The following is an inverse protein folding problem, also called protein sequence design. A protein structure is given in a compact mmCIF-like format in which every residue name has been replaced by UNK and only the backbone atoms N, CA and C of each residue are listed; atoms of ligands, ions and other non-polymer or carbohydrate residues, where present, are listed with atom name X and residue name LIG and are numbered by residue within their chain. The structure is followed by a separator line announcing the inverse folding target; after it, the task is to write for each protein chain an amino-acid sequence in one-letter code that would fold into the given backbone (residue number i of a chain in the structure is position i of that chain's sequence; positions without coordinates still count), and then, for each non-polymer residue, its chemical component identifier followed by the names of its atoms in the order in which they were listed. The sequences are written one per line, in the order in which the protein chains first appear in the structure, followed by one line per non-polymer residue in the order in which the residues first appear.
data_IF_404741492631
#
_entry.id   IF_404741492631
#
_cell.length_a   1.000
_cell.length_b   1.000
_cell.length_c   1.000
_cell.angle_alpha   90.00
_cell.angle_beta   90.00
_cell.angle_gamma   90.00
#
_symmetry.space_group_name_H-M   'P 1'
#
loop_
_entity.id
_entity.type
_entity.pdbx_description
1 polymer ?
#
# COMPACT_ATOMS: atom_id res chain seq x y z
N UNK A 1 -19.93 -26.22 -31.65
CA UNK A 1 -20.58 -25.69 -30.89
C UNK A 1 -20.00 -25.33 -29.90
N UNK A 2 -18.41 -24.59 -29.75
CA UNK A 2 -18.65 -23.92 -28.09
C UNK A 2 -19.07 -23.24 -27.29
N UNK A 3 -19.35 -23.20 -26.35
CA UNK A 3 -20.81 -23.40 -25.64
C UNK A 3 -20.39 -21.80 -24.93
N UNK A 4 -20.76 -20.81 -25.03
CA UNK A 4 -20.75 -19.31 -24.41
C UNK A 4 -20.28 -18.72 -23.10
N UNK A 5 -19.81 -19.76 -22.36
CA UNK A 5 -19.48 -19.90 -20.90
C UNK A 5 -17.69 -19.52 -20.73
N UNK A 6 -16.61 -20.28 -21.91
CA UNK A 6 -15.45 -19.55 -21.69
C UNK A 6 -15.23 -18.36 -22.83
N UNK A 7 -15.73 -17.50 -22.94
CA UNK A 7 -15.31 -16.28 -23.16
C UNK A 7 -15.65 -14.82 -22.11
N UNK A 8 -16.13 -15.13 -21.00
CA UNK A 8 -15.84 -13.73 -19.79
C UNK A 8 -14.56 -14.23 -19.22
N UNK A 9 -13.63 -15.11 -19.47
CA UNK A 9 -12.57 -14.66 -18.46
C UNK A 9 -11.43 -13.35 -19.12
N UNK A 10 -12.19 -12.06 -19.41
CA UNK A 10 -12.04 -10.88 -19.52
C UNK A 10 -11.06 -9.94 -18.46
N UNK A 11 -9.73 -9.97 -18.35
CA UNK A 11 -8.78 -8.83 -17.49
C UNK A 11 -9.56 -8.35 -16.38
N UNK A 12 -9.66 -9.03 -15.23
CA UNK A 12 -9.57 -8.28 -14.28
C UNK A 12 -7.88 -8.02 -13.82
N UNK A 13 -7.22 -7.10 -13.36
CA UNK A 13 -5.72 -7.26 -12.87
C UNK A 13 -4.97 -8.23 -12.47
N UNK A 14 -4.39 -8.96 -12.22
CA UNK A 14 -4.08 -9.75 -12.16
C UNK A 14 -3.70 -9.47 -10.16
N UNK A 15 -4.76 -10.54 -10.12
CA UNK A 15 -4.96 -9.69 -8.12
C UNK A 15 -3.57 -10.71 -7.27
N UNK A 16 -2.68 -10.26 -6.90
CA UNK A 16 -2.19 -10.79 -5.72
C UNK A 16 -2.07 -11.53 -4.87
N UNK A 17 -2.33 -12.64 -4.89
CA UNK A 17 -2.31 -13.92 -3.67
C UNK A 17 -0.95 -13.89 -3.33
N UNK A 18 -0.01 -13.71 -3.34
CA UNK A 18 1.33 -14.31 -2.84
C UNK A 18 2.21 -13.12 -2.86
N UNK A 19 2.43 -11.66 -2.33
CA UNK A 19 3.41 -10.55 -2.38
C UNK A 19 4.93 -10.92 -2.50
N UNK A 20 5.08 -11.85 -1.15
CA UNK A 20 6.65 -12.15 -1.24
C UNK A 20 7.00 -13.01 -2.77
N UNK A 21 6.40 -13.71 -3.35
CA UNK A 21 7.12 -14.25 -4.84
C UNK A 21 6.13 -13.60 -5.68
N UNK A 22 5.14 -12.22 -5.95
CA UNK A 22 4.23 -11.31 -6.85
C UNK A 22 3.70 -12.33 -7.53
N UNK A 23 3.21 -13.27 -6.74
CA UNK A 23 2.01 -14.54 -7.68
C UNK A 23 0.37 -13.90 -7.46
N UNK A 24 0.30 -14.28 -8.45
CA UNK A 24 -1.10 -13.52 -8.97
C UNK A 24 -2.27 -15.27 -8.69
N UNK A 25 -3.63 -14.39 -8.93
CA UNK A 25 -4.72 -15.68 -8.64
C UNK A 25 -4.61 -16.19 -9.99
N UNK A 26 -4.48 -15.84 -10.71
CA UNK A 26 -4.85 -16.63 -12.29
C UNK A 26 -3.61 -17.55 -11.91
N UNK A 27 -2.25 -17.82 -11.61
CA UNK A 27 -1.26 -18.21 -11.46
C UNK A 27 -1.60 -19.56 -10.49
N UNK A 28 -2.78 -19.40 -9.35
CA UNK A 28 -3.02 -20.26 -8.63
C UNK A 28 -3.79 -21.33 -9.08
N UNK A 29 -4.88 -20.87 -9.92
CA UNK A 29 -6.10 -20.93 -10.23
C UNK A 29 -5.85 -22.25 -11.70
N UNK A 30 -4.67 -21.44 -12.52
CA UNK A 30 -4.17 -22.28 -13.73
C UNK A 30 -3.45 -24.07 -13.08
N UNK A 31 -3.13 -23.44 -11.75
CA UNK A 31 -2.26 -24.84 -11.22
C UNK A 31 -3.31 -26.08 -10.25
N UNK A 32 -4.25 -25.09 -9.92
CA UNK A 32 -5.83 -26.04 -9.55
C UNK A 32 -6.55 -26.94 -11.08
N UNK A 33 -6.17 -26.22 -12.25
CA UNK A 33 -7.20 -26.45 -13.42
C UNK A 33 -5.97 -27.57 -14.19
N UNK A 34 -4.89 -27.56 -13.66
CA UNK A 34 -3.78 -28.60 -13.61
C UNK A 34 -4.09 -29.83 -12.77
N UNK A 35 -4.48 -29.93 -11.87
CA UNK A 35 -5.04 -30.91 -11.33
C UNK A 35 -4.61 -31.45 -9.85
N UNK A 36 -3.92 -29.86 -9.59
CA UNK A 36 -3.24 -30.01 -8.14
C UNK A 36 -4.42 -29.71 -6.89
N UNK A 37 -4.51 -30.42 -5.84
CA UNK A 37 -5.78 -30.08 -5.27
C UNK A 37 -4.95 -29.91 -3.64
N UNK A 38 -3.87 -29.94 -3.36
CA UNK A 38 -3.42 -29.41 -1.84
C UNK A 38 -2.50 -28.20 -1.86
N UNK A 39 -2.46 -27.46 -0.62
CA UNK A 39 -1.67 -26.34 -0.51
C UNK A 39 -0.13 -26.63 -0.71
N UNK A 40 -0.13 -27.96 -0.28
CA UNK A 40 1.32 -28.42 -0.57
C UNK A 40 2.35 -28.61 -1.73
N UNK A 41 1.32 -29.38 -2.97
CA UNK A 41 1.32 -29.20 -4.46
C UNK A 41 1.31 -28.20 -5.19
N UNK A 42 0.43 -26.71 -4.26
CA UNK A 42 0.25 -25.58 -5.62
C UNK A 42 1.67 -24.67 -5.21
N UNK A 43 1.94 -24.95 -3.55
CA UNK A 43 3.77 -24.21 -3.01
C UNK A 43 4.90 -24.84 -3.61
N UNK A 44 4.79 -26.10 -4.05
CA UNK A 44 5.49 -26.82 -5.00
C UNK A 44 5.93 -26.08 -6.74
N UNK A 45 4.59 -26.15 -7.26
CA UNK A 45 4.86 -25.81 -8.08
C UNK A 45 4.90 -24.22 -8.16
N UNK A 46 4.55 -23.25 -7.34
CA UNK A 46 4.47 -21.81 -7.73
C UNK A 46 5.51 -20.91 -6.82
N UNK A 47 5.63 -21.43 -5.63
CA UNK A 47 6.29 -20.99 -4.61
C UNK A 47 5.37 -20.12 -3.73
N UNK A 48 4.44 -20.01 -3.71
CA UNK A 48 3.34 -19.31 -3.16
C UNK A 48 3.42 -19.86 -2.05
N UNK A 49 3.15 -19.54 -0.88
CA UNK A 49 2.79 -20.03 0.71
C UNK A 49 4.12 -20.76 0.85
N UNK A 50 5.40 -20.89 0.62
CA UNK A 50 6.61 -21.51 0.76
C UNK A 50 7.56 -20.62 1.88
N UNK A 51 7.19 -18.97 1.59
CA UNK A 51 8.48 -18.22 2.58
C UNK A 51 7.77 -17.69 4.30
N UNK A 52 6.27 -17.18 3.83
CA UNK A 52 5.80 -16.33 4.46
C UNK A 52 4.42 -16.47 5.40
N UNK A 53 3.96 -17.29 4.53
CA UNK A 53 2.50 -18.26 5.51
C UNK A 53 1.02 -17.37 4.73
N UNK A 54 1.28 -16.27 4.78
CA UNK A 54 0.09 -15.73 4.30
C UNK A 54 -0.69 -15.67 3.33
N UNK A 55 -0.30 -16.07 2.69
CA UNK A 55 -0.85 -16.29 1.18
C UNK A 55 -1.38 -17.72 1.11
N UNK A 56 -1.65 -18.70 2.24
CA UNK A 56 -1.48 -19.72 2.13
C UNK A 56 -3.23 -20.09 2.53
N UNK A 57 -4.05 -19.16 3.38
CA UNK A 57 -5.34 -19.05 3.93
C UNK A 57 -5.73 -19.03 2.38
N UNK A 58 -5.72 -17.98 1.51
CA UNK A 58 -6.19 -17.97 0.18
C UNK A 58 -5.91 -18.45 -0.80
N UNK A 59 -4.64 -19.78 -0.84
CA UNK A 59 -4.89 -20.65 -1.65
C UNK A 59 -5.89 -21.77 -1.36
N UNK A 60 -5.95 -21.98 0.22
CA UNK A 60 -6.80 -22.92 0.73
C UNK A 60 -8.09 -22.76 0.37
N UNK A 61 -8.44 -21.48 0.97
CA UNK A 61 -9.85 -20.96 0.14
C UNK A 61 -10.20 -21.31 -1.07
N UNK A 62 -9.21 -20.59 -2.26
CA UNK A 62 -9.48 -21.43 -3.55
C UNK A 62 -9.35 -22.24 -3.88
N UNK A 63 -8.81 -23.53 -2.89
CA UNK A 63 -8.60 -25.10 -3.19
C UNK A 63 -10.40 -25.56 -2.35
N UNK A 64 -11.05 -24.35 -1.88
CA UNK A 64 -12.28 -24.88 -1.48
C UNK A 64 -12.56 -25.38 0.25
N UNK A 65 -11.32 -25.27 0.55
CA UNK A 65 -11.27 -25.33 2.00
C UNK A 65 -11.98 -23.75 2.76
N UNK A 66 -12.70 -24.58 4.04
CA UNK A 66 -13.33 -23.32 4.74
C UNK A 66 -12.17 -23.04 5.95
N UNK A 67 -11.25 -21.81 5.02
CA UNK A 67 -10.21 -21.21 6.42
C UNK A 67 -10.67 -20.07 6.65
N UNK A 68 -11.42 -19.66 6.88
CA UNK A 68 -11.89 -18.42 7.55
C UNK A 68 -12.49 -18.54 8.42
N UNK A 69 -12.25 -17.70 9.85
CA UNK A 69 -13.45 -18.16 11.04
C UNK A 69 -14.20 -16.53 10.79
N UNK A 70 -15.72 -16.39 10.79
CA UNK A 70 -16.03 -15.35 11.44
C UNK A 70 -16.28 -14.93 12.12
N UNK A 71 -15.88 -13.54 12.23
CA UNK A 71 -15.64 -12.87 13.70
C UNK A 71 -16.46 -11.27 13.66
N UNK A 72 -16.77 -10.82 15.44
CA UNK A 72 -17.58 -9.51 15.51
C UNK A 72 -16.62 -8.41 16.52
N UNK A 73 -16.51 -7.64 15.82
CA UNK A 73 -15.47 -6.29 16.28
C UNK A 73 -15.84 -6.55 17.75
N UNK A 74 -15.38 -6.53 18.51
CA UNK A 74 -16.53 -6.80 20.14
C UNK A 74 -15.82 -5.63 20.90
N UNK A 75 -14.72 -5.16 20.95
CA UNK A 75 -14.91 -3.89 21.30
C UNK A 75 -13.14 -3.23 20.80
N UNK A 76 -13.45 -1.86 20.92
CA UNK A 76 -11.77 -1.81 20.16
C UNK A 76 -11.12 0.05 21.48
N UNK A 77 -10.06 -0.06 22.16
CA UNK A 77 -9.01 0.87 22.94
C UNK A 77 -8.22 1.28 22.28
N UNK A 78 -8.53 2.67 22.28
CA UNK A 78 -7.22 3.90 21.87
C UNK A 78 -6.14 4.00 22.82
N UNK A 79 -5.06 4.00 22.64
CA UNK A 79 -4.06 4.21 23.47
C UNK A 79 -4.10 5.56 22.71
N UNK A 80 -3.99 6.18 21.57
CA UNK A 80 -3.39 7.06 21.27
C UNK A 80 -4.41 7.19 19.96
N UNK A 81 -4.27 8.55 19.23
CA UNK A 81 -5.15 9.19 17.51
C UNK A 81 -4.51 8.14 16.73
N UNK A 82 -3.21 7.31 16.81
CA UNK A 82 -2.58 6.74 15.63
C UNK A 82 -2.43 5.07 16.11
N UNK A 83 -3.01 4.32 17.24
CA UNK A 83 -2.74 3.59 17.68
C UNK A 83 -3.91 2.66 18.55
N UNK A 84 -4.83 1.80 18.51
CA UNK A 84 -5.90 1.19 18.65
C UNK A 84 -5.69 -0.03 18.78
N UNK A 85 -6.12 -0.44 20.00
CA UNK A 85 -6.49 -2.03 19.80
C UNK A 85 -7.51 -2.14 19.51
N UNK A 86 -8.05 -3.68 18.70
CA UNK A 86 -9.17 -4.41 18.51
C UNK A 86 -9.41 -5.44 18.76
N UNK A 87 -10.46 -6.04 19.60
CA UNK A 87 -10.92 -7.27 20.44
C UNK A 87 -11.90 -8.02 19.59
N UNK A 88 -11.57 -8.99 19.02
CA UNK A 88 -12.72 -9.86 17.96
C UNK A 88 -13.45 -11.27 18.68
N UNK A 89 -14.49 -11.38 18.39
CA UNK A 89 -15.13 -12.50 19.23
C UNK A 89 -15.37 -13.43 18.35
N UNK A 90 -15.47 -14.85 18.13
CA UNK A 90 -16.07 -15.64 17.20
C UNK A 90 -17.37 -15.40 17.05
N UNK A 91 -17.85 -15.34 15.73
CA UNK A 91 -19.09 -15.00 15.49
C UNK A 91 -19.81 -16.43 16.00
N UNK A 92 -19.22 -17.64 16.26
CA UNK A 92 -20.29 -18.98 16.54
C UNK A 92 -19.95 -19.09 17.91
N UNK A 93 -19.65 -18.39 18.75
CA UNK A 93 -19.12 -17.99 19.89
C UNK A 93 -18.77 -19.25 20.99
N UNK A 94 -17.14 -19.56 19.61
CA UNK A 94 -16.64 -20.69 19.92
C UNK A 94 -15.57 -19.71 20.72
N UNK A 95 -14.41 -20.02 21.78
CA UNK A 95 -13.69 -19.77 22.54
C UNK A 95 -12.13 -19.85 21.57
N UNK A 96 -11.50 -18.67 21.46
CA UNK A 96 -10.45 -18.61 20.83
C UNK A 96 -9.38 -20.08 21.53
N UNK A 97 -8.63 -20.78 20.52
CA UNK A 97 -7.11 -21.50 21.43
C UNK A 97 -6.10 -20.32 21.88
N UNK A 98 -5.69 -20.70 22.55
CA UNK A 98 -3.85 -20.05 22.79
C UNK A 98 -3.07 -20.39 21.84
N UNK A 99 -2.37 -18.48 21.50
CA UNK A 99 -1.79 -18.93 20.40
C UNK A 99 -0.13 -18.60 20.99
N UNK A 100 0.77 -19.20 20.46
CA UNK A 100 2.78 -18.69 20.82
C UNK A 100 2.67 -17.24 20.47
N UNK A 101 3.45 -16.44 21.19
CA UNK A 101 3.79 -14.87 21.21
C UNK A 101 4.48 -15.05 19.46
N UNK A 102 4.11 -14.36 18.84
CA UNK A 102 5.08 -14.09 17.52
C UNK A 102 3.71 -14.79 16.48
N UNK A 103 2.77 -15.46 17.11
CA UNK A 103 1.67 -15.89 16.11
C UNK A 103 0.73 -14.34 15.36
N UNK A 104 0.40 -14.77 14.04
CA UNK A 104 -0.07 -13.51 13.84
C UNK A 104 -1.82 -14.24 12.71
N UNK A 105 -2.52 -13.35 12.89
CA UNK A 105 -3.85 -13.30 12.38
C UNK A 105 -4.18 -12.26 10.60
N UNK A 106 -4.73 -13.10 9.49
CA UNK A 106 -5.22 -12.14 8.95
C UNK A 106 -6.80 -11.53 9.36
N UNK A 107 -6.91 -10.40 9.22
CA UNK A 107 -7.81 -9.62 9.46
C UNK A 107 -8.44 -9.12 8.49
N UNK A 108 -9.50 -10.01 7.61
CA UNK A 108 -10.45 -9.52 6.17
C UNK A 108 -11.70 -8.95 6.95
N UNK A 109 -12.20 -7.62 6.45
CA UNK A 109 -12.93 -6.74 6.37
C UNK A 109 -13.37 -7.03 4.86
N UNK A 110 -15.22 -6.81 4.88
CA UNK A 110 -15.84 -6.14 3.60
C UNK A 110 -15.69 -4.90 3.07
N UNK A 111 -15.13 -4.16 2.48
CA UNK A 111 -14.88 -3.26 2.23
C UNK A 111 -15.53 -2.78 0.86
N UNK A 112 -16.48 -1.90 0.87
CA UNK A 112 -16.72 -1.13 -0.94
C UNK A 112 -17.13 -2.40 -1.99
N UNK A 113 -17.95 -3.61 -1.31
CA UNK A 113 -17.89 -5.26 -2.69
C UNK A 113 -16.71 -5.91 -2.44
N UNK A 114 -15.49 -5.65 -2.04
CA UNK A 114 -14.66 -6.59 -1.76
C UNK A 114 -14.11 -6.91 -0.13
N UNK A 115 -13.46 -7.97 -0.07
CA UNK A 115 -12.70 -8.56 0.59
C UNK A 115 -11.02 -8.09 1.19
N UNK A 116 -10.74 -7.09 1.95
CA UNK A 116 -9.93 -6.61 2.23
C UNK A 116 -8.63 -6.82 3.43
N UNK A 117 -7.99 -7.51 3.40
CA UNK A 117 -7.11 -8.12 4.26
C UNK A 117 -5.92 -7.69 4.99
N UNK A 118 -5.29 -7.65 5.62
CA UNK A 118 -3.87 -7.55 6.61
C UNK A 118 -3.97 -8.59 7.56
N UNK A 119 -2.26 -9.04 7.36
CA UNK A 119 -1.57 -9.27 8.79
C UNK A 119 -1.64 -8.45 9.99
N UNK A 120 -1.99 -8.77 11.04
CA UNK A 120 -1.68 -8.27 12.13
C UNK A 120 -1.23 -9.70 13.48
N UNK A 121 0.06 -8.89 14.39
CA UNK A 121 0.65 -9.90 15.20
C UNK A 121 -0.99 -9.73 16.47
N UNK A 122 -0.83 -11.16 17.19
CA UNK A 122 -2.15 -11.32 18.20
C UNK A 122 -0.97 -10.92 19.52
N UNK A 123 -2.07 -9.48 19.99
CA UNK A 123 -1.04 -8.95 20.87
C UNK A 123 -2.15 -9.48 22.31
N UNK A 124 -2.83 -10.26 22.68
CA UNK A 124 -3.47 -10.31 24.08
C UNK A 124 -2.50 -11.51 24.87
N UNK A 125 -2.84 -11.90 26.08
CA UNK A 125 -2.15 -12.16 27.14
C UNK A 125 -2.56 -13.82 26.70
N UNK A 126 -3.59 -14.40 26.21
CA UNK A 126 -3.69 -15.43 25.80
C UNK A 126 -4.83 -16.06 27.19
N UNK A 127 -5.86 -15.10 28.01
CA UNK A 127 -6.54 -15.42 29.23
C UNK A 127 -7.77 -15.26 29.24
N UNK A 128 -7.73 -14.34 28.55
CA UNK A 128 -9.47 -14.19 27.82
C UNK A 128 -9.88 -15.10 26.61
N UNK A 129 -10.14 -16.61 26.55
CA UNK A 129 -10.85 -17.11 25.03
C UNK A 129 -11.57 -16.53 24.68
N UNK A 130 -12.38 -15.56 25.35
CA UNK A 130 -14.05 -14.98 24.51
C UNK A 130 -13.27 -14.10 23.16
N UNK A 131 -12.15 -13.41 23.35
CA UNK A 131 -11.68 -12.49 22.33
C UNK A 131 -9.92 -12.38 21.80
N UNK A 132 -10.02 -11.96 21.24
CA UNK A 132 -8.70 -12.08 19.87
C UNK A 132 -8.32 -10.69 20.01
N UNK A 133 -6.46 -10.14 20.12
CA UNK A 133 -6.32 -8.92 20.25
C UNK A 133 -5.53 -8.52 19.22
N UNK A 134 -5.62 -8.03 18.49
CA UNK A 134 -4.84 -6.53 17.58
C UNK A 134 -4.60 -5.66 18.13
N UNK A 135 -3.33 -5.26 17.40
CA UNK A 135 -3.02 -3.72 17.78
C UNK A 135 -2.41 -3.03 16.54
N UNK A 136 -3.32 -1.93 16.13
CA UNK A 136 -2.86 -1.60 14.59
C UNK A 136 -2.63 0.09 14.88
N UNK A 137 -1.35 0.56 14.19
CA UNK A 137 -1.37 1.71 13.79
C UNK A 137 -1.60 2.24 12.40
N UNK A 138 -2.58 3.37 13.00
CA UNK A 138 -3.10 4.50 11.44
C UNK A 138 -1.69 4.39 10.48
N UNK A 139 -2.21 3.85 9.31
CA UNK A 139 -0.88 4.50 8.73
C UNK A 139 -1.04 5.58 7.43
N UNK A 140 -0.64 6.47 7.25
CA UNK A 140 -0.91 7.94 6.77
C UNK A 140 -0.92 7.19 5.03
N UNK A 141 -2.24 7.44 4.66
CA UNK A 141 -2.63 7.05 3.38
C UNK A 141 -2.92 5.02 2.91
N UNK A 142 -2.80 5.07 4.25
CA UNK A 142 -2.82 3.15 4.11
C UNK A 142 -4.24 2.80 4.30
N UNK A 143 -5.09 2.04 3.49
CA UNK A 143 -6.32 1.92 3.40
C UNK A 143 -7.10 1.20 3.93
N UNK A 144 -6.70 0.15 4.56
CA UNK A 144 -7.19 -0.84 5.59
C UNK A 144 -7.02 0.10 6.56
N UNK A 145 -5.88 0.07 7.55
CA UNK A 145 -5.76 0.91 8.55
C UNK A 145 -6.41 2.03 8.54
N UNK A 146 -6.77 3.15 7.83
CA UNK A 146 -7.86 4.49 8.39
C UNK A 146 -9.19 3.69 8.44
N UNK A 147 -9.40 2.97 7.31
CA UNK A 147 -10.78 1.97 7.15
C UNK A 147 -11.40 2.11 8.71
N UNK A 148 -10.50 0.76 9.86
CA UNK A 148 -11.03 0.35 10.19
C UNK A 148 -10.42 1.30 11.98
N UNK A 149 -9.83 2.44 11.68
CA UNK A 149 -10.16 3.38 12.69
C UNK A 149 -11.29 4.20 12.42
N UNK A 150 -11.94 4.52 11.02
CA UNK A 150 -12.82 5.44 10.81
C UNK A 150 -14.18 4.83 11.01
N UNK A 151 -14.09 3.58 11.38
CA UNK A 151 -15.57 2.71 11.14
C UNK A 151 -15.61 2.31 12.76
N UNK A 152 -14.90 2.64 13.68
CA UNK A 152 -14.50 1.85 14.87
C UNK A 152 -16.40 2.02 15.15
N UNK A 153 -17.16 2.88 15.19
CA UNK A 153 -18.24 3.34 15.81
C UNK A 153 -19.60 2.59 15.62
N UNK A 154 -19.45 2.11 13.87
CA UNK A 154 -20.16 1.85 12.98
C UNK A 154 -19.50 0.44 12.70
N UNK A 155 -18.85 -0.37 13.64
CA UNK A 155 -18.24 -1.69 13.29
C UNK A 155 -19.09 -2.91 13.28
N UNK A 156 -20.63 -2.41 13.96
CA UNK A 156 -21.35 -4.37 13.47
C UNK A 156 -22.16 -3.88 12.04
N UNK A 157 -21.66 -2.72 11.48
CA UNK A 157 -22.13 -3.12 9.70
C UNK A 157 -21.27 -4.06 9.08
N UNK A 158 -19.89 -4.31 9.21
CA UNK A 158 -18.96 -4.57 8.34
C UNK A 158 -18.81 -5.98 8.85
N UNK A 159 -18.97 -7.28 7.70
CA UNK A 159 -18.55 -8.71 8.26
C UNK A 159 -16.93 -8.60 8.28
N UNK A 160 -16.78 -9.03 9.41
CA UNK A 160 -15.28 -9.27 9.64
C UNK A 160 -14.87 -10.73 9.40
N UNK A 161 -13.92 -11.40 8.98
CA UNK A 161 -13.41 -12.73 9.17
C UNK A 161 -12.07 -12.61 9.38
N UNK A 162 -11.48 -13.89 10.05
CA UNK A 162 -9.71 -14.07 10.44
C UNK A 162 -9.60 -15.69 9.91
N UNK A 163 -8.13 -15.42 9.44
CA UNK A 163 -7.26 -16.47 9.52
C UNK A 163 -7.30 -17.42 10.29
N UNK A 164 -7.59 -18.62 10.20
CA UNK A 164 -6.24 -19.61 11.48
C UNK A 164 -5.01 -18.64 11.99
N UNK A 165 -4.50 -18.83 13.37
CA UNK A 165 -3.23 -17.97 13.22
C UNK A 165 -2.20 -19.19 12.28
N UNK A 166 -0.90 -18.20 12.29
CA UNK A 166 -0.05 -18.22 11.31
C UNK A 166 1.07 -18.11 11.87
N UNK A 167 2.17 -18.73 12.18
CA UNK A 167 3.44 -18.69 12.65
C UNK A 167 3.42 -19.32 13.44
N UNK A 168 4.78 -19.94 14.01
CA UNK A 168 5.14 -20.90 14.59
C UNK A 168 6.00 -19.70 16.32
N UNK A 169 6.17 -20.82 17.83
CA UNK A 169 6.68 -20.09 18.58
C UNK A 169 8.12 -20.04 18.32
N UNK A 170 8.32 -18.24 18.20
CA UNK A 170 9.63 -17.67 17.70
C UNK A 170 10.01 -17.02 18.40
N UNK A 171 9.28 -17.07 20.17
CA UNK A 171 10.30 -17.07 21.53
C UNK A 171 10.29 -18.94 22.21
N UNK A 172 11.41 -18.77 22.56
CA UNK A 172 11.46 -19.60 23.80
C UNK A 172 11.31 -19.21 25.37
N UNK A 173 9.91 -18.94 25.79
CA UNK A 173 9.84 -17.88 27.18
C UNK A 173 10.05 -19.03 28.22
N UNK A 174 10.57 -20.22 28.27
CA UNK A 174 11.52 -20.95 29.38
C UNK A 174 12.66 -21.04 29.39
N UNK A 175 13.35 -20.82 28.23
CA UNK A 175 14.49 -20.56 27.92
C UNK A 175 15.63 -19.90 28.85
N UNK A 176 16.78 -20.17 29.39
CA UNK A 176 18.01 -19.79 30.04
C UNK A 176 18.13 -18.48 29.80
N UNK A 177 18.57 -18.28 28.38
CA UNK A 177 18.86 -17.42 27.45
C UNK A 177 17.84 -16.03 27.65
N UNK A 178 18.71 -14.78 27.45
CA UNK A 178 18.36 -13.79 27.18
C UNK A 178 17.63 -13.56 25.94
N UNK A 179 16.53 -12.86 25.87
CA UNK A 179 15.49 -12.43 24.58
C UNK A 179 16.07 -10.67 24.22
N UNK A 180 16.87 -10.37 22.84
CA UNK A 180 17.21 -8.83 22.53
C UNK A 180 16.38 -8.61 21.76
N UNK A 181 15.41 -8.05 22.10
CA UNK A 181 14.82 -7.59 20.59
C UNK A 181 14.93 -5.95 20.29
N UNK A 182 15.34 -5.48 19.43
CA UNK A 182 15.10 -4.63 18.14
C UNK A 182 13.80 -3.92 17.70
N UNK A 183 13.44 -3.40 18.42
CA UNK A 183 12.23 -3.14 17.37
C UNK A 183 11.88 -1.70 16.94
N UNK A 184 11.10 -1.19 16.11
CA UNK A 184 10.80 -0.31 15.43
C UNK A 184 9.09 -0.01 15.23
N UNK A 185 8.58 1.08 16.28
CA UNK A 185 7.28 1.89 15.83
C UNK A 185 6.54 0.49 16.31
N UNK A 186 5.08 -0.16 15.48
CA UNK A 186 4.34 -0.85 15.85
C UNK A 186 4.48 -2.25 15.90
N UNK A 187 5.66 -2.76 15.23
CA UNK A 187 6.89 -3.70 15.84
C UNK A 187 6.83 -4.65 17.08
N UNK A 188 6.54 -3.56 17.79
CA UNK A 188 6.63 -4.03 19.86
C UNK A 188 5.47 -5.01 19.37
N UNK A 189 4.59 -5.07 18.90
CA UNK A 189 3.37 -6.06 19.26
C UNK A 189 3.73 -7.54 19.51
N UNK A 190 4.73 -8.40 19.01
CA UNK A 190 4.73 -9.94 19.19
C UNK A 190 5.46 -9.82 20.97
N UNK A 191 6.64 -8.52 20.68
CA UNK A 191 6.92 -8.69 22.13
C UNK A 191 6.26 -8.45 22.86
N UNK A 192 5.03 -7.20 23.25
CA UNK A 192 4.10 -7.10 23.83
C UNK A 192 3.22 -8.49 24.37
N UNK A 193 2.94 -8.71 23.28
CA UNK A 193 2.46 -10.43 23.81
C UNK A 193 3.39 -11.10 24.70
N UNK A 194 4.42 -11.14 24.34
CA UNK A 194 5.56 -11.99 25.30
C UNK A 194 5.71 -11.37 26.63
N UNK A 195 5.60 -10.22 26.93
CA UNK A 195 5.83 -9.31 27.72
C UNK A 195 4.52 -10.05 28.92
N UNK A 196 3.33 -9.64 28.19
CA UNK A 196 2.30 -9.91 28.85
C UNK A 196 1.88 -11.12 29.64
N UNK A 197 2.35 -12.39 28.72
CA UNK A 197 2.20 -13.55 28.86
C UNK A 197 3.44 -13.87 29.88
N UNK A 198 4.95 -13.23 29.92
CA UNK A 198 5.72 -13.78 31.37
C UNK A 198 5.12 -12.97 32.18
N UNK A 199 4.39 -12.26 32.64
CA UNK A 199 3.23 -11.38 34.03
C UNK A 199 2.77 -12.42 34.40
N UNK A 200 1.77 -13.26 33.27
CA UNK A 200 0.48 -13.65 33.50
C UNK A 200 0.95 -15.29 34.20
N UNK A 201 2.14 -16.00 33.80
CA UNK A 201 2.64 -17.20 33.63
C UNK A 201 3.96 -17.20 34.95
N UNK A 202 3.74 -15.68 35.46
CA UNK A 202 5.22 -15.70 36.59
C UNK A 202 6.67 -16.24 35.68
N UNK A 203 6.62 -15.70 34.04
CA UNK A 203 7.68 -16.54 34.03
C UNK A 203 9.23 -15.05 34.26
N UNK A 204 10.46 -16.22 34.35
CA UNK A 204 11.71 -15.52 34.69
C UNK A 204 12.78 -15.49 33.24
N UNK A 205 11.90 -15.38 32.43
CA UNK A 205 13.01 -15.00 31.00
C UNK A 205 13.49 -13.87 30.66
N UNK A 206 14.37 -13.60 30.58
CA UNK A 206 15.05 -12.47 30.41
C UNK A 206 15.18 -11.55 29.45
N UNK A 207 14.16 -10.07 29.18
CA UNK A 207 14.52 -9.88 27.79
C UNK A 207 15.10 -8.52 28.18
N UNK A 208 15.92 -8.31 27.05
CA UNK A 208 16.21 -6.71 26.82
C UNK A 208 15.25 -6.37 25.20
N UNK A 209 14.94 -4.95 25.46
CA UNK A 209 14.00 -4.48 24.06
C UNK A 209 14.73 -2.67 24.44
N UNK A 210 15.07 -2.75 22.79
CA UNK A 210 15.67 -1.43 22.45
C UNK A 210 14.37 -1.41 21.52
N UNK A 211 13.95 -0.18 21.82
CA UNK A 211 12.65 0.59 21.47
C UNK A 211 13.12 1.80 20.66
N UNK A 212 12.90 1.52 19.46
CA UNK A 212 12.90 3.17 18.63
C UNK A 212 11.64 3.52 17.75
N UNK A 213 11.01 4.80 18.24
CA UNK A 213 10.19 5.19 17.50
C UNK A 213 10.17 6.39 17.21
N UNK A 214 9.36 7.21 16.14
CA UNK A 214 9.99 8.88 15.63
C UNK A 214 9.35 9.41 16.89
N UNK A 215 8.99 9.85 17.51
CA UNK A 215 8.51 10.62 18.70
C UNK A 215 7.91 10.21 19.97
N UNK A 216 8.07 10.62 21.41
CA UNK A 216 7.56 10.22 22.71
C UNK A 216 6.10 9.86 22.32
N UNK A 217 5.17 10.41 21.45
CA UNK A 217 3.73 9.59 21.35
C UNK A 217 3.96 8.51 20.75
N UNK A 218 4.61 7.65 19.77
CA UNK A 218 5.01 6.74 18.83
C UNK A 218 5.40 5.57 19.97
N UNK A 219 5.39 5.61 21.25
CA UNK A 219 5.75 4.59 22.21
C UNK A 219 4.37 4.55 23.09
N UNK A 220 3.51 3.94 22.29
CA UNK A 220 1.80 3.71 22.67
C UNK A 220 1.60 3.02 24.10
N UNK A 221 2.69 1.85 24.21
CA UNK A 221 2.58 1.24 25.28
C UNK A 221 3.59 1.39 26.79
N UNK A 222 4.39 2.44 26.23
CA UNK A 222 5.26 2.56 27.03
C UNK A 222 4.60 2.45 28.86
N UNK A 223 3.41 3.02 29.53
CA UNK A 223 3.26 3.19 30.57
C UNK A 223 3.18 1.02 31.10
N UNK A 224 2.78 0.44 30.18
CA UNK A 224 2.35 -0.74 30.06
C UNK A 224 3.73 -1.39 30.41
N UNK A 225 4.23 -1.18 29.27
CA UNK A 225 6.25 -2.05 29.59
C UNK A 225 6.78 -1.87 30.89
N UNK A 226 6.67 -0.02 30.96
CA UNK A 226 7.35 0.06 32.67
C UNK A 226 6.72 -0.29 33.43
N UNK A 227 5.35 -0.57 33.45
CA UNK A 227 4.66 -1.67 34.62
C UNK A 227 5.10 -3.22 34.59
N UNK A 228 4.99 -3.40 33.46
CA UNK A 228 5.95 -5.00 33.23
C UNK A 228 6.70 -5.43 33.65
N UNK A 229 8.08 -4.12 33.35
CA UNK A 229 9.63 -4.12 33.67
C UNK A 229 9.33 -3.82 35.09
N UNK A 230 8.85 -3.77 36.16
CA UNK A 230 8.88 -3.65 37.50
C UNK A 230 8.43 -5.10 38.30
N UNK A 231 8.08 -6.33 37.39
CA UNK A 231 7.39 -7.67 37.65
C UNK A 231 8.00 -8.56 37.41
N UNK A 232 8.66 -8.46 36.23
CA UNK A 232 9.25 -9.41 35.11
C UNK A 232 11.43 -8.75 34.92
N UNK A 233 11.81 -9.44 35.18
CA UNK A 233 13.14 -8.99 34.20
C UNK A 233 13.21 -8.89 33.00
N UNK A 234 12.59 -7.52 32.46
CA UNK A 234 12.44 -6.71 31.41
C UNK A 234 13.00 -5.99 31.43
N UNK A 235 13.98 -5.24 30.56
CA UNK A 235 14.59 -4.24 30.60
C UNK A 235 14.24 -3.40 29.20
N UNK A 236 13.67 -2.00 29.25
CA UNK A 236 13.14 -1.15 28.07
C UNK A 236 14.26 -0.08 27.54
N UNK A 237 14.93 0.02 26.86
CA UNK A 237 15.70 1.02 26.33
C UNK A 237 14.89 2.04 25.43
N UNK A 238 14.05 3.19 25.43
CA UNK A 238 13.29 3.92 24.69
C UNK A 238 14.33 5.00 23.64
N UNK A 239 14.45 5.10 22.13
CA UNK A 239 15.08 5.55 21.53
C UNK A 239 14.24 6.83 20.53
N UNK A 240 13.79 7.53 20.80
CA UNK A 240 13.36 8.53 19.66
C UNK A 240 14.00 9.13 18.97
N UNK A 241 13.54 8.96 17.94
CA UNK A 241 14.63 9.17 16.85
C UNK A 241 14.70 10.58 16.65
N UNK A 242 13.46 11.57 16.82
CA UNK A 242 13.48 12.68 16.49
C UNK A 242 14.65 13.37 16.78
N UNK A 243 14.96 13.06 18.27
CA UNK A 243 15.45 13.90 19.41
C UNK A 243 16.65 13.21 19.53
N UNK A 244 16.98 11.78 19.38
CA UNK A 244 18.51 11.24 19.75
C UNK A 244 19.19 10.20 18.28
N UNK A 245 18.48 10.29 16.99
CA UNK A 245 18.62 10.18 15.81
C UNK A 245 18.66 8.46 16.08
N UNK A 246 18.46 7.81 14.92
CA UNK A 246 18.62 6.49 14.91
C UNK A 246 20.09 5.59 15.66
N UNK A 247 19.94 4.15 15.99
CA UNK A 247 20.67 3.29 16.10
C UNK A 247 21.72 3.39 15.50
N UNK A 248 23.09 4.04 16.01
CA UNK A 248 24.87 3.65 15.04
C UNK A 248 25.10 2.83 15.16
N UNK A 249 26.31 2.62 14.67
CA UNK A 249 27.47 1.44 14.92
C UNK A 249 27.79 1.25 16.58
N UNK A 250 27.87 2.51 17.42
CA UNK A 250 28.66 1.86 18.32
C UNK A 250 27.57 1.38 18.99
N UNK A 251 26.37 1.68 19.10
CA UNK A 251 25.24 1.38 19.87
C UNK A 251 25.18 -0.28 19.41
N UNK A 252 24.90 -0.56 18.48
CA UNK A 252 25.15 -2.07 18.01
C UNK A 252 26.46 -2.82 18.76
N UNK A 253 27.74 -2.06 18.65
CA UNK A 253 28.76 -2.86 19.20
C UNK A 253 28.74 -2.47 21.06
N UNK A 254 27.90 -1.93 21.20
CA UNK A 254 27.89 -1.96 22.92
C UNK A 254 26.45 -2.87 23.30
N UNK A 255 25.60 -3.22 22.02
CA UNK A 255 24.79 -4.68 22.53
C UNK A 255 25.23 -5.41 22.34
N UNK A 256 26.30 -5.80 21.72
CA UNK A 256 26.95 -7.70 20.76
C UNK A 256 27.50 -7.33 22.25
N UNK A 257 28.09 -6.94 22.48
CA UNK A 257 29.30 -6.31 23.95
C UNK A 257 29.07 -7.09 25.07
N UNK A 258 27.45 -6.28 25.45
CA UNK A 258 26.53 -6.64 26.32
C UNK A 258 26.26 -8.01 26.35
N UNK A 259 25.52 -8.19 24.69
CA UNK A 259 24.88 -9.97 24.65
C UNK A 259 25.75 -10.37 23.87
N UNK A 260 27.09 -11.28 24.61
CA UNK A 260 27.94 -12.06 23.21
C UNK A 260 27.20 -13.54 23.19
N UNK A 261 27.00 -13.85 21.76
CA UNK A 261 26.51 -15.14 21.24
C UNK A 261 24.97 -15.11 21.50
N UNK A 262 23.88 -14.20 21.88
CA UNK A 262 22.48 -14.31 22.07
C UNK A 262 21.86 -14.20 20.89
N UNK A 263 20.55 -14.11 20.48
CA UNK A 263 19.68 -14.05 19.59
C UNK A 263 19.14 -12.87 19.35
N UNK A 264 19.37 -12.28 18.47
CA UNK A 264 18.46 -10.84 18.53
C UNK A 264 17.00 -11.09 17.85
N UNK A 265 16.25 -10.60 17.63
CA UNK A 265 14.54 -10.38 17.71
C UNK A 265 14.32 -9.14 17.08
N UNK A 266 14.47 -8.80 15.71
CA UNK A 266 14.02 -7.88 14.98
C UNK A 266 12.59 -7.64 14.37
N UNK A 267 12.09 -6.28 14.77
CA UNK A 267 10.28 -6.10 14.10
C UNK A 267 10.65 -4.51 14.18
N UNK A 268 10.26 -4.12 12.75
CA UNK A 268 9.73 -2.95 12.51
C UNK A 268 9.62 -2.71 10.78
N UNK A 269 9.75 -1.32 9.85
CA UNK A 269 9.66 -1.06 8.84
C UNK A 269 11.13 -1.71 8.41
N UNK A 270 10.68 -1.95 7.04
CA UNK A 270 11.88 -2.98 5.71
C UNK A 270 13.29 -1.94 6.06
N UNK A 271 13.26 -0.88 6.24
CA UNK A 271 14.44 0.27 6.11
C UNK A 271 14.59 0.07 7.87
N UNK A 272 14.48 0.17 8.75
CA UNK A 272 14.67 -0.05 10.10
C UNK A 272 15.61 -1.27 9.51
N UNK A 273 15.00 -2.42 9.58
CA UNK A 273 15.21 -3.82 9.67
C UNK A 273 16.35 -4.12 9.11
N UNK A 274 16.67 -3.55 7.54
CA UNK A 274 17.48 -3.76 6.73
C UNK A 274 19.38 -2.76 7.53
N UNK A 275 18.38 -1.82 8.00
CA UNK A 275 19.49 -1.05 8.84
C UNK A 275 20.35 -1.91 10.17
N UNK A 276 19.34 -2.21 11.13
CA UNK A 276 19.59 -2.76 12.43
C UNK A 276 20.50 -3.93 12.21
N UNK A 277 19.94 -4.73 10.98
CA UNK A 277 20.81 -6.05 10.57
C UNK A 277 22.21 -5.97 9.97
N UNK A 278 22.37 -4.80 9.45
CA UNK A 278 23.81 -4.46 8.74
C UNK A 278 25.21 -3.58 10.16
N UNK A 279 24.30 -2.74 11.05
CA UNK A 279 25.16 -2.71 12.40
C UNK A 279 25.25 -3.97 13.25
N UNK A 280 24.08 -5.01 13.28
CA UNK A 280 25.09 -5.94 13.70
C UNK A 280 25.43 -7.40 13.18
N UNK A 281 25.58 -6.77 12.42
CA UNK A 281 26.34 -7.44 11.64
C UNK A 281 27.85 -7.35 11.50
N UNK A 282 28.51 -5.91 10.91
CA UNK A 282 29.49 -4.90 11.37
C UNK A 282 29.83 -5.29 13.01
N UNK A 283 28.97 -5.83 14.00
CA UNK A 283 29.26 -5.88 15.36
C UNK A 283 29.59 -7.50 15.74
N UNK A 284 29.48 -8.17 14.65
CA UNK A 284 30.44 -9.39 14.85
C UNK A 284 29.04 -10.31 14.95
N UNK A 285 27.75 -10.17 15.04
CA UNK A 285 26.75 -11.21 14.96
C UNK A 285 26.15 -11.47 13.67
N UNK A 286 26.23 -13.26 14.12
CA UNK A 286 26.22 -14.01 12.90
C UNK A 286 24.54 -14.44 12.24
N UNK A 287 24.73 -14.63 10.72
CA UNK A 287 23.35 -14.81 10.35
C UNK A 287 22.30 -15.80 11.03
N UNK A 288 22.56 -16.69 12.04
CA UNK A 288 22.11 -17.26 13.05
C UNK A 288 21.48 -16.79 14.21
N UNK A 289 22.35 -15.92 14.39
CA UNK A 289 21.85 -15.26 15.75
C UNK A 289 20.33 -13.81 15.23
N UNK A 290 20.59 -13.76 14.26
CA UNK A 290 19.38 -12.87 13.57
C UNK A 290 18.26 -13.26 13.31
N UNK A 291 16.98 -12.96 13.97
CA UNK A 291 15.55 -13.42 13.60
C UNK A 291 14.76 -12.05 13.46
N UNK A 292 13.69 -12.48 12.30
CA UNK A 292 13.13 -11.43 12.23
C UNK A 292 11.67 -12.26 12.35
N UNK A 293 11.02 -10.96 13.46
CA UNK A 293 9.66 -11.19 14.05
C UNK A 293 8.32 -10.83 13.09
N UNK A 294 8.48 -10.16 12.14
CA UNK A 294 7.55 -9.38 11.57
C UNK A 294 6.59 -10.44 10.66
N UNK A 295 5.44 -10.24 11.22
CA UNK A 295 4.29 -10.78 9.97
C UNK A 295 4.62 -9.98 8.93
N UNK A 296 5.09 -11.13 7.83
CA UNK A 296 5.11 -10.64 6.35
C UNK A 296 3.97 -9.29 5.99
N UNK A 297 5.05 -7.83 5.78
CA UNK A 297 3.91 -7.35 5.09
C UNK A 297 4.03 -7.16 3.80
N UNK A 298 2.53 -7.25 3.37
CA UNK A 298 2.62 -6.67 2.34
C UNK A 298 3.29 -5.56 1.75
N UNK A 299 4.39 -6.18 1.30
CA UNK A 299 5.35 -4.67 0.51
C UNK A 299 4.63 -4.49 -1.27
N UNK A 300 3.72 -3.70 -1.08
CA UNK A 300 2.87 -3.12 -2.27
C UNK A 300 1.84 -1.74 -1.88
N UNK A 301 1.62 -1.51 -0.59
CA UNK A 301 0.82 -0.27 -1.04
C UNK A 301 1.92 1.13 -0.46
N UNK A 302 2.67 0.83 0.03
CA UNK A 302 3.69 2.39 -0.03
C UNK A 302 4.91 2.38 -1.12
N UNK A 303 4.96 1.17 -1.59
CA UNK A 303 6.06 1.67 -2.43
C UNK A 303 6.14 1.56 -3.80
N UNK A 304 5.27 0.83 -4.35
CA UNK A 304 4.52 0.58 -6.40
C UNK A 304 3.64 1.65 -6.22
N UNK A 305 2.87 1.60 -5.33
CA UNK A 305 1.64 3.18 -5.78
C UNK A 305 2.01 4.26 -5.49
N UNK A 306 3.12 4.65 -4.63
CA UNK A 306 3.35 5.67 -4.78
C UNK A 306 4.71 6.15 -5.63
N UNK A 307 5.35 5.04 -6.15
CA UNK A 307 6.39 5.20 -7.25
C UNK A 307 5.75 5.36 -8.74
N UNK A 308 4.73 4.66 -9.06
CA UNK A 308 3.63 4.79 -10.31
C UNK A 308 3.27 6.24 -9.94
N UNK A 309 3.15 6.21 -9.19
CA UNK A 309 2.09 7.91 -8.60
C UNK A 309 2.80 9.45 -9.05
N UNK A 310 4.29 9.06 -8.51
CA UNK A 310 5.14 9.91 -8.96
C UNK A 310 5.87 9.98 -10.68
N UNK A 311 6.07 8.46 -10.55
CA UNK A 311 6.33 8.02 -11.92
C UNK A 311 5.65 8.86 -13.07
N UNK A 312 4.70 8.90 -13.65
CA UNK A 312 3.62 9.33 -14.73
C UNK A 312 3.57 10.68 -14.56
N UNK A 313 3.52 11.24 -13.57
CA UNK A 313 3.45 12.81 -13.24
C UNK A 313 4.75 13.30 -13.79
N UNK A 314 5.85 12.85 -13.28
CA UNK A 314 7.50 13.37 -13.18
C UNK A 314 7.44 13.36 -14.89
N UNK A 315 7.19 11.90 -15.36
CA UNK A 315 7.42 11.84 -16.89
C UNK A 315 6.71 13.14 -17.28
N UNK A 316 4.97 13.30 -17.00
CA UNK A 316 4.31 14.46 -17.74
C UNK A 316 4.60 15.47 -17.98
N UNK A 317 5.50 15.84 -16.25
CA UNK A 317 5.67 17.59 -15.95
C UNK A 317 7.30 17.63 -16.45
N UNK A 318 8.21 16.33 -16.73
CA UNK A 318 9.24 16.47 -17.53
C UNK A 318 9.33 16.94 -19.43
N UNK A 319 8.28 16.36 -19.87
CA UNK A 319 7.65 16.55 -21.18
C UNK A 319 7.16 17.89 -21.61
N UNK A 320 6.29 18.46 -20.48
CA UNK A 320 5.65 19.86 -20.23
C UNK A 320 6.88 20.68 -20.64
N UNK A 321 7.81 20.67 -19.63
CA UNK A 321 9.05 21.52 -19.52
C UNK A 321 9.85 21.83 -20.44
N UNK A 322 9.85 20.07 -21.75
CA UNK A 322 10.47 19.90 -22.67
C UNK A 322 9.95 20.52 -23.81
N UNK A 323 9.05 20.65 -23.46
CA UNK A 323 8.05 21.58 -24.66
C UNK A 323 8.39 22.83 -24.47
N UNK A 324 8.28 23.37 -23.31
CA UNK A 324 8.52 25.10 -22.94
C UNK A 324 9.94 25.35 -23.16
N UNK A 325 10.69 24.81 -23.00
CA UNK A 325 11.78 24.74 -23.35
C UNK A 325 12.50 24.88 -24.86
N UNK A 326 11.91 23.65 -25.43
CA UNK A 326 11.80 23.67 -26.67
C UNK A 326 11.58 25.30 -27.43
N UNK A 327 10.14 25.52 -27.09
CA UNK A 327 9.46 26.57 -27.66
C UNK A 327 10.57 27.71 -27.72
N UNK A 328 11.26 28.39 -25.96
CA UNK A 328 11.91 29.13 -25.96
C UNK A 328 13.57 29.43 -26.26
N UNK A 329 14.23 28.25 -26.93
CA UNK A 329 14.83 27.93 -27.31
C UNK A 329 14.91 27.85 -28.76
N UNK A 330 13.95 28.12 -29.50
CA UNK A 330 13.49 28.13 -31.16
C UNK A 330 14.46 26.53 -31.16
N UNK A 331 13.95 25.22 -30.51
CA UNK A 331 14.72 24.02 -31.08
C UNK A 331 13.57 23.35 -32.01
N UNK A 332 13.83 23.15 -33.26
CA UNK A 332 13.05 22.78 -34.25
C UNK A 332 13.61 21.40 -34.80
N UNK A 333 13.25 20.75 -34.60
CA UNK A 333 13.32 19.18 -35.93
C UNK A 333 12.78 19.49 -37.39
N UNK A 334 13.96 19.86 -38.18
CA UNK A 334 13.71 20.11 -39.81
C UNK A 334 12.89 19.18 -40.17
N UNK A 335 12.63 17.96 -40.20
CA UNK A 335 11.84 16.83 -40.62
C UNK A 335 10.64 16.98 -40.55
N UNK A 336 10.56 17.07 -38.96
CA UNK A 336 9.13 17.54 -38.11
C UNK A 336 8.14 18.28 -38.81
N UNK A 337 8.81 19.97 -38.78
CA UNK A 337 8.61 21.26 -39.06
C UNK A 337 8.20 21.26 -40.37
N UNK A 338 9.00 20.41 -41.75
CA UNK A 338 8.38 19.90 -42.80
C UNK A 338 7.03 18.96 -42.97
N UNK A 339 7.02 18.23 -42.35
CA UNK A 339 5.66 17.48 -42.00
C UNK A 339 4.53 18.55 -41.78
N UNK A 340 4.67 19.13 -40.41
CA UNK A 340 3.76 20.06 -40.02
C UNK A 340 3.69 21.13 -40.74
N UNK A 341 4.51 21.47 -41.98
CA UNK A 341 3.90 22.24 -43.17
C UNK A 341 3.11 21.33 -44.22
N UNK A 342 2.93 20.69 -44.40
CA UNK A 342 2.01 19.60 -45.09
C UNK A 342 0.10 19.55 -44.55
N UNK A 343 -0.37 20.29 -45.39
CA UNK A 343 -1.86 20.29 -45.12
C UNK A 343 -2.53 18.87 -44.68
N UNK A 344 -1.96 18.00 -45.09
CA UNK A 344 -2.70 16.36 -45.05
C UNK A 344 -2.08 16.49 -43.67
N UNK A 345 -0.82 16.38 -43.17
CA UNK A 345 -0.45 16.33 -42.25
C UNK A 345 -1.23 16.88 -41.13
N UNK A 346 -1.23 17.96 -41.28
CA UNK A 346 -1.66 18.98 -40.36
C UNK A 346 -3.40 18.34 -39.58
N UNK A 347 -4.25 17.83 -40.94
CA UNK A 347 -5.47 17.43 -40.75
C UNK A 347 -5.40 16.25 -39.99
N UNK A 348 -4.83 15.34 -40.16
CA UNK A 348 -4.59 14.03 -39.80
C UNK A 348 -4.39 13.65 -38.55
N UNK A 349 -3.03 14.44 -38.13
CA UNK A 349 -2.19 14.86 -36.66
C UNK A 349 -3.30 15.71 -35.86
N UNK A 350 -4.28 16.60 -36.24
CA UNK A 350 -4.96 17.67 -35.59
C UNK A 350 -6.15 16.19 -35.18
N UNK A 351 -6.78 15.81 -36.00
CA UNK A 351 -7.79 14.61 -36.08
C UNK A 351 -7.77 13.62 -35.32
N UNK A 352 -6.23 13.02 -35.11
CA UNK A 352 -5.61 12.57 -33.68
C UNK A 352 -5.77 12.88 -32.48
N UNK A 353 -5.29 14.02 -32.39
CA UNK A 353 -5.40 14.78 -31.24
C UNK A 353 -7.02 15.03 -30.77
N UNK A 354 -7.69 15.37 -31.44
CA UNK A 354 -9.19 15.71 -31.20
C UNK A 354 -9.47 13.92 -30.46
N UNK A 355 -9.25 13.26 -31.49
CA UNK A 355 -9.78 11.66 -30.80
C UNK A 355 -8.91 11.49 -29.51
N UNK A 356 -7.68 12.03 -29.64
CA UNK A 356 -6.95 11.85 -27.93
C UNK A 356 -7.95 12.32 -26.67
N UNK A 357 -8.49 13.65 -27.01
CA UNK A 357 -9.51 14.68 -26.08
C UNK A 357 -10.65 13.64 -25.78
N UNK A 358 -11.24 13.12 -27.04
CA UNK A 358 -12.22 12.43 -27.03
C UNK A 358 -12.75 11.50 -25.95
N UNK A 359 -10.89 10.45 -26.27
CA UNK A 359 -10.69 9.80 -24.65
C UNK A 359 -10.69 9.70 -23.51
N UNK A 360 -10.12 11.32 -23.40
CA UNK A 360 -9.99 11.32 -22.02
C UNK A 360 -11.51 11.91 -21.36
N UNK A 361 -12.58 11.80 -22.24
CA UNK A 361 -13.58 12.37 -21.56
C UNK A 361 -14.71 11.24 -21.52
N UNK A 362 -14.19 10.04 -21.54
CA UNK A 362 -14.79 8.69 -20.98
C UNK A 362 -15.17 8.96 -19.96
N UNK A 363 -13.60 9.50 -19.24
CA UNK A 363 -14.02 9.05 -17.64
C UNK A 363 -14.97 10.18 -16.77
N UNK A 364 -15.30 11.17 -17.48
CA UNK A 364 -16.30 12.30 -16.88
C UNK A 364 -17.82 11.62 -17.47
N UNK A 365 -17.64 11.10 -18.90
CA UNK A 365 -18.68 10.52 -19.10
C UNK A 365 -19.63 9.51 -17.96
N UNK A 366 -18.53 8.82 -18.51
CA UNK A 366 -18.65 6.87 -17.41
C UNK A 366 -19.18 7.78 -15.56
N UNK A 367 -18.42 8.86 -15.38
CA UNK A 367 -19.05 9.24 -14.16
C UNK A 367 -20.93 9.79 -13.78
N UNK A 368 -20.70 10.52 -15.09
CA UNK A 368 -22.25 11.70 -15.03
C UNK A 368 -23.10 9.97 -15.52
N UNK A 369 -22.63 9.12 -16.28
CA UNK A 369 -23.65 7.60 -16.10
C UNK A 369 -23.65 6.68 -14.97
N UNK A 370 -23.28 7.17 -13.67
CA UNK A 370 -23.05 6.11 -12.55
C UNK A 370 -22.95 5.12 -12.96
N UNK A 371 -22.13 4.48 -13.86
CA UNK A 371 -21.29 3.40 -14.05
C UNK A 371 -20.71 2.69 -12.26
N UNK A 372 -20.68 1.71 -12.47
CA UNK A 372 -19.91 0.67 -11.40
C UNK A 372 -18.41 1.26 -11.09
N UNK A 373 -18.38 1.24 -10.08
CA UNK A 373 -17.25 1.60 -9.08
C UNK A 373 -15.33 1.10 -9.67
N UNK A 374 -16.01 -0.06 -9.94
CA UNK A 374 -14.41 -0.85 -10.16
C UNK A 374 -13.88 -0.07 -11.90
N UNK A 375 -14.87 -0.30 -12.70
CA UNK A 375 -14.78 0.09 -14.01
C UNK A 375 -14.10 1.45 -13.79
N UNK A 376 -14.95 2.65 -13.35
CA UNK A 376 -14.39 3.95 -13.19
C UNK A 376 -12.83 3.59 -12.89
N UNK A 377 -12.24 3.09 -11.32
CA UNK A 377 -10.96 2.97 -11.01
C UNK A 377 -10.13 2.41 -11.99
N UNK A 378 -10.21 1.93 -13.03
CA UNK A 378 -9.75 1.32 -14.02
C UNK A 378 -9.55 2.37 -14.82
N UNK A 379 -10.61 3.37 -15.19
CA UNK A 379 -10.57 4.35 -16.32
C UNK A 379 -10.06 5.42 -15.65
N UNK A 380 -10.06 5.82 -14.88
CA UNK A 380 -9.25 6.86 -13.74
C UNK A 380 -7.96 6.79 -14.08
N UNK A 381 -7.36 5.13 -13.62
CA UNK A 381 -6.10 4.90 -13.73
C UNK A 381 -5.68 5.17 -15.36
N UNK A 382 -6.09 4.48 -16.52
CA UNK A 382 -6.04 4.98 -18.14
C UNK A 382 -6.10 6.67 -18.31
N UNK A 383 -7.01 7.50 -17.36
CA UNK A 383 -6.98 8.93 -18.10
C UNK A 383 -5.96 9.39 -17.43
N UNK A 384 -4.96 9.21 -16.18
CA UNK A 384 -4.19 9.87 -15.58
C UNK A 384 -2.97 9.44 -16.55
N UNK A 385 -2.33 8.41 -17.12
CA UNK A 385 -1.38 7.26 -18.06
C UNK A 385 -1.59 8.31 -19.41
N UNK A 386 -2.51 7.85 -20.15
CA UNK A 386 -2.73 8.77 -21.08
C UNK A 386 -2.48 10.80 -21.15
N UNK A 387 -2.72 10.40 -20.00
CA UNK A 387 -2.60 11.87 -19.56
C UNK A 387 -1.27 12.58 -19.83
N UNK A 388 -0.31 11.84 -19.53
CA UNK A 388 1.28 12.24 -19.56
C UNK A 388 1.81 12.33 -20.74
N UNK A 389 0.93 11.22 -21.83
CA UNK A 389 1.78 11.56 -23.64
C UNK A 389 1.16 13.26 -24.03
N UNK A 390 0.12 14.01 -23.48
CA UNK A 390 -0.23 14.97 -23.76
C UNK A 390 0.52 15.98 -24.76
N UNK A 391 1.72 16.51 -24.01
CA UNK A 391 2.49 17.28 -24.14
C UNK A 391 3.56 17.21 -25.34
N UNK A 392 3.81 15.79 -25.74
CA UNK A 392 4.57 14.73 -27.00
C UNK A 392 3.68 14.96 -27.65
N UNK A 393 1.87 14.60 -27.75
CA UNK A 393 1.29 14.50 -28.88
C UNK A 393 1.07 16.34 -29.42
N UNK A 394 0.94 16.72 -28.69
CA UNK A 394 1.05 18.31 -29.00
C UNK A 394 1.45 18.95 -29.90
N UNK A 395 3.39 18.34 -29.59
CA UNK A 395 4.41 19.02 -29.85
C UNK A 395 4.66 18.34 -31.56
N UNK A 396 4.12 17.33 -31.62
CA UNK A 396 4.33 16.45 -32.81
C UNK A 396 2.97 16.97 -33.68
N UNK A 397 2.06 18.18 -33.51
CA UNK A 397 1.15 18.64 -34.13
C UNK A 397 1.58 19.73 -34.48
N UNK A 398 1.94 20.82 -33.02
CA UNK A 398 2.56 22.06 -33.72
C UNK A 398 3.73 21.73 -32.64
N UNK A 399 4.55 22.21 -32.94
CA UNK A 399 6.40 22.97 -32.57
C UNK A 399 6.41 24.80 -31.99
N UNK A 400 5.30 25.10 -31.75
CA UNK A 400 4.69 26.67 -31.08
C UNK A 400 3.56 26.75 -30.88
N UNK A 401 3.45 27.87 -30.01
CA UNK A 401 2.08 28.04 -29.19
C UNK A 401 1.30 28.84 -30.59
N UNK A 402 1.54 29.27 -31.10
CA UNK A 402 1.19 30.16 -32.46
C UNK A 402 0.39 31.39 -32.07
N UNK A 403 -0.34 32.02 -32.94
CA UNK A 403 -0.57 33.53 -32.44
C UNK A 403 -2.27 33.72 -32.34
N UNK A 404 -2.95 34.70 -32.09
CA UNK A 404 -4.08 34.95 -31.51
C UNK A 404 -4.81 33.45 -31.02
N UNK A 405 -6.01 32.93 -32.13
CA UNK A 405 -6.91 32.01 -31.67
C UNK A 405 -5.95 31.04 -31.11
N UNK A 406 -4.59 30.28 -31.86
CA UNK A 406 -4.43 29.32 -32.00
C UNK A 406 -3.54 29.44 -30.45
N UNK A 407 -3.02 30.94 -30.01
CA UNK A 407 -2.39 30.92 -28.64
C UNK A 407 -2.87 30.67 -27.85
N UNK A 408 -4.49 31.13 -28.02
CA UNK A 408 -5.52 30.66 -26.77
C UNK A 408 -5.75 29.22 -26.69
N UNK A 409 -6.02 28.51 -27.67
CA UNK A 409 -6.28 27.53 -27.94
C UNK A 409 -4.76 26.22 -27.10
N UNK A 410 -3.69 26.64 -27.73
CA UNK A 410 -2.54 25.82 -27.44
C UNK A 410 -2.82 26.44 -25.67
N UNK A 411 -2.80 27.62 -25.36
CA UNK A 411 -2.58 27.82 -23.93
C UNK A 411 -3.67 27.11 -23.19
N UNK A 412 -4.65 27.07 -23.73
CA UNK A 412 -5.68 26.12 -23.01
C UNK A 412 -5.36 24.59 -22.94
N UNK A 413 -5.20 23.88 -24.00
CA UNK A 413 -4.55 22.97 -23.94
C UNK A 413 -3.33 22.15 -22.64
N UNK A 414 -2.72 23.45 -22.86
CA UNK A 414 -1.00 23.08 -22.07
C UNK A 414 -1.52 23.86 -20.68
N UNK A 415 -2.06 24.23 -20.05
CA UNK A 415 -2.81 24.70 -18.67
C UNK A 415 -3.87 23.25 -18.10
N UNK A 416 -5.06 22.64 -19.39
CA UNK A 416 -5.36 21.70 -19.00
C UNK A 416 -4.54 20.35 -18.93
N UNK A 417 -3.77 20.46 -19.34
CA UNK A 417 -2.70 19.26 -19.20
C UNK A 417 -2.33 19.64 -17.84
N UNK A 418 -1.44 20.81 -16.95
CA UNK A 418 -0.50 21.10 -16.20
C UNK A 418 -1.26 20.61 -14.62
N UNK A 419 -3.05 21.05 -15.11
CA UNK A 419 -3.79 20.98 -13.86
C UNK A 419 -3.86 19.62 -13.43
N UNK A 420 -4.24 18.90 -14.62
CA UNK A 420 -4.45 17.21 -14.75
C UNK A 420 -3.28 16.41 -13.87
N UNK A 421 -2.18 16.94 -13.67
CA UNK A 421 -0.62 16.49 -13.04
C UNK A 421 -1.26 16.72 -11.57
N UNK A 422 -1.47 18.62 -10.95
CA UNK A 422 -1.96 18.49 -9.90
C UNK A 422 -3.30 18.09 -8.79
N UNK A 423 -3.28 16.62 -9.49
CA UNK A 423 -4.55 15.96 -8.31
C UNK A 423 -4.12 15.90 -7.22
N UNK A 424 -5.44 15.96 -6.21
CA UNK A 424 -5.14 16.82 -4.92
C UNK A 424 -4.71 15.49 -3.69
N UNK A 425 -3.81 14.72 -4.02
CA UNK A 425 -2.86 13.60 -3.51
C UNK A 425 -2.08 14.16 -2.59
N UNK A 426 -1.69 15.12 -2.57
CA UNK A 426 -1.01 16.10 -1.66
C UNK A 426 -1.31 17.47 -0.79
N UNK A 427 -2.57 17.19 -1.18
CA UNK A 427 -3.48 18.46 0.14
C UNK A 427 -3.71 17.84 1.36
N UNK A 428 -3.50 18.68 2.41
CA UNK A 428 -3.54 18.29 3.93
C UNK A 428 -5.16 17.81 3.96
N UNK A 429 -5.31 16.92 5.20
CA UNK A 429 -6.84 16.51 4.70
C UNK A 429 -7.81 17.35 5.60
N UNK A 430 -7.43 18.46 6.12
CA UNK A 430 -8.06 19.35 6.69
C UNK A 430 -9.03 20.28 5.41
N UNK A 431 -7.81 20.52 4.06
CA UNK A 431 -8.36 21.62 2.86
C UNK A 431 -8.92 20.41 1.53
N UNK A 432 -8.95 19.05 2.03
CA UNK A 432 -8.38 18.17 0.69
C UNK A 432 -10.01 18.23 0.07
N UNK A 433 -11.12 18.11 0.61
CA UNK A 433 -12.41 18.12 0.14
C UNK A 433 -12.90 19.59 -0.57
N UNK A 434 -12.19 20.61 -0.05
CA UNK A 434 -12.37 21.81 -0.83
C UNK A 434 -11.33 21.96 -2.36
N UNK A 435 -10.19 21.41 -1.89
CA UNK A 435 -9.59 21.54 -3.30
C UNK A 435 -9.77 20.93 -4.35
N UNK A 436 -10.22 19.57 -4.03
CA UNK A 436 -10.98 18.48 -5.08
C UNK A 436 -11.95 18.87 -5.53
N UNK A 437 -12.54 19.20 -4.93
CA UNK A 437 -14.01 20.03 -5.86
C UNK A 437 -13.46 21.36 -6.10
N UNK A 438 -12.69 22.36 -5.98
CA UNK A 438 -12.30 23.44 -7.03
C UNK A 438 -11.59 23.00 -8.17
N UNK A 439 -10.66 21.91 -7.51
CA UNK A 439 -9.66 21.26 -9.09
C UNK A 439 -10.20 20.64 -9.85
N UNK A 440 -11.68 20.26 -9.68
CA UNK A 440 -12.58 19.47 -10.72
C UNK A 440 -12.99 20.34 -11.32
N UNK A 441 -13.50 21.26 -10.96
CA UNK A 441 -14.60 22.34 -11.62
C UNK A 441 -13.43 22.98 -12.25
N UNK A 442 -12.80 23.44 -11.93
CA UNK A 442 -11.35 24.32 -12.91
C UNK A 442 -11.12 23.06 -14.45
N UNK A 443 -10.54 21.99 -14.09
CA UNK A 443 -9.99 20.85 -14.17
C UNK A 443 -10.87 20.68 -15.99
N UNK A 444 -12.38 20.76 -14.95
CA UNK A 444 -13.29 19.83 -16.48
C UNK A 444 -13.70 21.25 -17.28
N UNK A 445 -13.83 22.33 -16.26
CA UNK A 445 -14.00 23.63 -17.24
C UNK A 445 -13.30 24.23 -18.20
N UNK A 446 -11.87 24.01 -18.28
CA UNK A 446 -10.76 23.85 -19.13
C UNK A 446 -10.69 22.96 -20.40
N UNK A 447 -11.27 21.97 -19.80
CA UNK A 447 -11.41 20.69 -20.72
C UNK A 447 -12.46 20.88 -21.91
N UNK A 448 -13.59 21.28 -20.92
CA UNK A 448 -14.64 21.51 -22.04
C UNK A 448 -14.74 22.55 -22.92
N UNK A 449 -13.72 23.93 -22.62
CA UNK A 449 -13.40 25.01 -23.40
C UNK A 449 -12.45 24.58 -24.40
N UNK A 450 -11.75 24.03 -24.51
CA UNK A 450 -10.60 23.37 -25.36
C UNK A 450 -11.42 22.14 -26.13
N UNK A 451 -12.91 21.24 -25.78
CA UNK A 451 -13.67 20.82 -26.74
C UNK A 451 -13.86 21.68 -28.01
N UNK A 452 -14.41 22.74 -27.52
CA UNK A 452 -15.08 23.73 -28.31
C UNK A 452 -14.30 24.45 -29.05
N UNK A 453 -13.11 24.51 -28.22
CA UNK A 453 -12.17 25.54 -29.31
C UNK A 453 -11.82 24.27 -30.41
N UNK A 454 -11.52 23.29 -29.69
CA UNK A 454 -10.58 22.11 -31.20
C UNK A 454 -11.63 21.91 -32.29
N UNK A 455 -12.96 21.87 -31.72
CA UNK A 455 -14.27 22.04 -33.09
C UNK A 455 -13.99 22.42 -33.44
N UNK A 456 -13.80 24.10 -33.30
CA UNK A 456 -14.11 25.37 -34.70
C UNK A 456 -12.50 25.28 -35.27
N UNK A 457 -11.42 25.04 -34.69
CA UNK A 457 -10.19 24.66 -35.16
C UNK A 457 -10.10 23.82 -36.46
N UNK A 458 -10.65 22.69 -35.98
CA UNK A 458 -11.00 21.60 -37.16
C UNK A 458 -12.03 22.02 -37.80
N UNK A 459 -13.20 22.63 -37.82
CA UNK A 459 -13.88 23.64 -38.61
C UNK A 459 -13.27 24.53 -39.69
N UNK A 460 -12.16 25.95 -39.27
CA UNK A 460 -12.06 26.16 -39.62
C UNK A 460 -10.40 25.62 -40.76
N UNK A 461 -9.76 24.77 -40.32
CA UNK A 461 -8.93 24.28 -40.58
C UNK A 461 -9.59 23.50 -42.61
N UNK A 462 -11.02 22.78 -42.12
CA UNK A 462 -11.90 21.92 -43.48
C UNK A 462 -12.56 23.27 -44.18
N UNK A 463 -12.84 24.10 -43.50
CA UNK A 463 -13.86 25.56 -44.30
C UNK A 463 -13.05 26.10 -45.41
N UNK A 464 -11.62 26.81 -44.90
CA UNK A 464 -10.96 27.45 -45.38
C UNK A 464 -9.60 26.56 -46.04
N UNK A 465 -9.74 25.50 -46.71
CA UNK A 465 -8.68 24.74 -47.31
C UNK A 465 -8.09 25.71 -48.76
#
# INVERSE_FOLDING_TARGET
METNTQRVIARTPPEIICHCRQIDRNTIERSIEQGMTSLSEISRATGAGSECGCCQVYIKELLGENSWLPVLLASAHRYSENYCAFRFARADGEPWQREPPGAYIIVHAFIDGAWVGRPYAITDDGADSGLREIIVKRKKGGFFSNWLFDHLDDSSSAPFRVSASVGGAVFDPNGSRPIICLIGGVGITPVLALCRMLVKHHGKTRIHIDYSANSGDDFFCRDELSRIARICDITVEFRPTSTRGRMRQADADALVQRYPGESYYICGSGSYKTATVSLLRKSGATARQITDLEAPQQTGENSEADRDAWGYRAVGLCLLAAYGLQDAIDLKWPLLEQWQSDQTYKICSGLLLLFYVLLQWRLPVARWLKRESDRLKAQKNRHKIFGTVAPLLFYLHATSIGYAYLAVLSSVYLANNLLGYGSGEFVTAAFRKAYVYGWTILHVGLSTSLLFLSAYHVYIALAYK
#
